data_IF_951468684653
#
_entry.id   IF_951468684653
#
_cell.length_a   1.000
_cell.length_b   1.000
_cell.length_c   1.000
_cell.angle_alpha   90.00
_cell.angle_beta   90.00
_cell.angle_gamma   90.00
#
_symmetry.space_group_name_H-M   'P 1'
#
loop_
_entity.id
_entity.type
_entity.pdbx_description
1 polymer ?
#
# COMPACT_ATOMS: atom_id res chain seq x y z
N UNK A 1 -27.65 9.82 -5.74
CA UNK A 1 -26.24 9.07 -6.75
C UNK A 1 -25.36 7.89 -5.91
N UNK A 2 -25.24 7.14 -6.24
CA UNK A 2 -24.41 6.15 -5.41
C UNK A 2 -22.69 6.58 -6.01
N UNK A 3 -21.93 6.97 -5.28
CA UNK A 3 -20.66 6.80 -5.85
C UNK A 3 -19.76 5.36 -5.62
N UNK A 4 -18.90 5.25 -6.62
CA UNK A 4 -17.87 3.66 -6.12
C UNK A 4 -17.75 3.84 -4.83
N UNK A 5 -17.28 2.80 -4.41
CA UNK A 5 -16.34 2.22 -3.24
C UNK A 5 -14.92 1.78 -3.31
N UNK A 6 -13.73 2.01 -3.41
CA UNK A 6 -12.72 2.00 -3.42
C UNK A 6 -12.11 1.30 -1.63
N UNK A 7 -12.28 0.21 -1.18
CA UNK A 7 -12.07 -0.33 0.02
C UNK A 7 -10.70 -0.45 0.01
N UNK A 8 -9.88 0.23 1.04
CA UNK A 8 -8.45 0.18 1.54
C UNK A 8 -8.08 -0.23 2.31
N UNK A 9 -7.51 -1.88 2.13
CA UNK A 9 -6.77 -2.90 2.93
C UNK A 9 -6.05 -3.42 2.77
N UNK A 10 -5.61 -4.35 4.01
CA UNK A 10 -3.95 -4.83 3.64
C UNK A 10 -4.07 -5.79 2.15
N UNK A 11 -3.15 -6.07 1.47
CA UNK A 11 -2.86 -6.97 0.61
C UNK A 11 -2.58 -8.15 0.62
N UNK A 12 -2.05 -8.39 1.74
CA UNK A 12 -1.34 -10.06 2.41
C UNK A 12 -2.58 -10.73 2.57
N UNK A 13 -3.76 -10.67 2.80
CA UNK A 13 -4.94 -11.67 3.23
C UNK A 13 -5.94 -11.09 2.42
N UNK A 14 -7.27 -11.84 2.64
CA UNK A 14 -8.78 -11.44 2.34
C UNK A 14 -9.39 -10.83 3.13
N UNK A 15 -8.96 -10.88 4.45
CA UNK A 15 -9.33 -10.02 5.40
C UNK A 15 -8.70 -8.97 5.54
N UNK A 16 -9.00 -8.15 6.93
CA UNK A 16 -8.48 -7.11 7.01
C UNK A 16 -7.31 -7.24 7.88
N UNK A 17 -7.64 -8.40 8.39
CA UNK A 17 -6.12 -8.62 9.01
C UNK A 17 -4.92 -9.67 8.26
N UNK A 18 -3.84 -8.75 7.93
CA UNK A 18 -2.29 -9.60 7.24
C UNK A 18 -1.94 -10.58 7.82
N UNK A 19 -1.84 -11.33 9.15
CA UNK A 19 -1.64 -12.06 9.73
C UNK A 19 -2.55 -13.80 9.07
N UNK A 20 -3.59 -13.56 8.59
CA UNK A 20 -4.79 -14.54 8.01
C UNK A 20 -4.55 -14.90 6.55
N UNK A 21 -3.73 -15.77 6.37
CA UNK A 21 -3.37 -16.47 4.88
C UNK A 21 -4.05 -17.62 4.49
N UNK A 22 -3.91 -17.50 3.22
CA UNK A 22 -4.62 -18.71 2.41
C UNK A 22 -6.01 -18.04 2.20
N UNK A 23 -7.13 -18.91 2.53
CA UNK A 23 -8.53 -18.53 2.57
C UNK A 23 -9.00 -18.61 3.48
N UNK A 24 -8.97 -17.39 4.72
CA UNK A 24 -9.85 -17.47 5.52
C UNK A 24 -11.18 -17.25 5.51
N UNK A 25 -12.32 -17.94 6.71
CA UNK A 25 -13.75 -17.76 6.88
C UNK A 25 -14.26 -17.40 7.95
N UNK A 26 -15.32 -16.67 7.68
CA UNK A 26 -16.33 -16.12 8.68
C UNK A 26 -15.48 -15.15 9.78
N UNK A 27 -14.88 -14.16 8.95
CA UNK A 27 -13.96 -13.01 9.92
C UNK A 27 -14.77 -11.87 9.22
N UNK A 28 -15.03 -10.81 10.15
CA UNK A 28 -15.67 -9.63 10.12
C UNK A 28 -14.67 -8.41 9.47
N UNK A 29 -15.19 -7.66 8.80
CA UNK A 29 -14.22 -6.64 8.33
C UNK A 29 -14.67 -5.11 8.92
N UNK A 30 -13.81 -4.94 9.59
CA UNK A 30 -14.35 -3.35 10.22
C UNK A 30 -13.55 -2.20 9.44
N UNK A 31 -14.20 -1.86 9.02
CA UNK A 31 -14.20 0.27 9.08
C UNK A 31 -13.87 1.05 9.80
N UNK A 32 -12.50 1.69 9.73
CA UNK A 32 -12.28 2.69 11.15
C UNK A 32 -12.34 4.04 10.90
N UNK A 33 -12.32 4.16 9.18
CA UNK A 33 -12.33 5.47 8.41
C UNK A 33 -13.25 5.53 7.50
N UNK A 34 -13.78 6.73 6.67
CA UNK A 34 -14.22 6.50 5.44
C UNK A 34 -13.75 7.74 4.84
N UNK A 35 -12.86 8.08 3.77
CA UNK A 35 -12.80 9.34 3.02
C UNK A 35 -13.57 9.40 2.08
N UNK A 36 -13.25 10.86 1.23
CA UNK A 36 -14.06 11.22 0.08
C UNK A 36 -13.32 11.58 -0.87
N UNK A 37 -12.98 10.29 -2.04
CA UNK A 37 -12.07 11.38 -2.97
C UNK A 37 -13.45 11.97 -3.97
N UNK A 38 -13.50 13.33 -3.59
CA UNK A 38 -14.43 14.21 -4.39
C UNK A 38 -14.42 14.52 -5.31
N UNK A 39 -12.86 14.57 -6.20
CA UNK A 39 -12.86 14.70 -7.59
C UNK A 39 -12.59 13.96 -8.16
N UNK A 40 -12.15 12.13 -7.49
CA UNK A 40 -11.97 11.06 -8.24
C UNK A 40 -13.53 10.68 -8.45
N UNK A 41 -14.40 10.94 -7.53
CA UNK A 41 -15.80 10.68 -8.02
C UNK A 41 -15.66 9.28 -6.86
N UNK A 42 -15.43 8.84 -6.14
CA UNK A 42 -15.52 7.47 -5.37
C UNK A 42 -14.86 7.80 -3.62
N UNK A 43 -15.45 6.97 -2.64
CA UNK A 43 -15.43 6.77 -1.54
C UNK A 43 -14.54 5.88 -1.16
N UNK A 44 -13.69 5.98 -0.13
CA UNK A 44 -12.24 5.10 0.04
C UNK A 44 -12.64 5.05 1.86
N UNK A 45 -13.00 3.56 2.71
CA UNK A 45 -13.12 3.78 3.62
C UNK A 45 -11.76 2.21 3.82
N UNK A 46 -11.50 2.57 4.68
CA UNK A 46 -10.25 2.33 5.82
C UNK A 46 -10.61 1.07 6.45
N UNK A 47 -9.81 -0.15 5.95
CA UNK A 47 -9.89 -1.15 7.44
C UNK A 47 -8.73 -1.14 8.46
N UNK A 48 -7.83 -0.37 8.03
CA UNK A 48 -6.62 -0.79 8.75
C UNK A 48 -5.44 0.48 8.64
N UNK A 49 -4.39 0.11 8.92
CA UNK A 49 -3.05 1.42 8.92
C UNK A 49 -2.31 0.91 7.29
N UNK A 50 -2.42 2.25 6.68
CA UNK A 50 -2.13 1.66 5.05
C UNK A 50 -1.15 3.14 5.08
N UNK A 51 -0.10 2.85 4.81
CA UNK A 51 1.11 3.12 4.50
C UNK A 51 0.95 4.29 3.27
N UNK A 52 0.79 5.13 3.21
CA UNK A 52 1.35 6.51 2.24
C UNK A 52 2.40 7.23 2.22
N UNK A 53 3.22 7.26 3.03
CA UNK A 53 4.55 7.45 2.39
C UNK A 53 5.39 6.66 3.18
N UNK A 54 6.20 5.39 2.31
CA UNK A 54 7.11 4.60 2.44
C UNK A 54 8.87 5.30 2.89
N UNK A 55 9.07 5.33 4.54
CA UNK A 55 10.60 5.17 4.91
C UNK A 55 11.33 4.72 3.65
N UNK A 56 12.79 5.21 3.89
CA UNK A 56 14.02 4.14 3.49
C UNK A 56 14.17 3.17 4.64
N UNK A 57 15.17 2.36 3.79
CA UNK A 57 15.63 1.73 4.96
C UNK A 57 16.57 2.05 6.05
N UNK A 58 16.99 0.85 6.63
CA UNK A 58 18.29 0.94 7.20
C UNK A 58 19.58 1.32 6.43
N UNK A 59 19.65 0.66 5.13
CA UNK A 59 20.79 0.98 3.93
C UNK A 59 19.75 1.15 2.68
N UNK A 60 20.08 2.35 2.50
CA UNK A 60 19.37 2.98 1.07
C UNK A 60 20.30 2.06 -0.10
N UNK A 61 19.54 2.02 -1.16
CA UNK A 61 20.41 1.50 -2.24
C UNK A 61 20.86 2.76 -2.55
N UNK A 62 20.51 3.91 -2.31
CA UNK A 62 21.28 4.90 -2.71
C UNK A 62 23.28 5.14 -2.14
N UNK A 63 22.94 4.94 -1.48
CA UNK A 63 24.74 4.42 -1.17
C UNK A 63 25.40 3.57 -2.26
N UNK A 64 24.87 2.67 -2.78
CA UNK A 64 25.29 1.81 -3.52
C UNK A 64 25.52 2.49 -5.68
N UNK A 65 24.44 3.25 -5.93
CA UNK A 65 23.98 3.83 -7.32
C UNK A 65 25.26 4.85 -7.24
N UNK A 66 25.57 4.95 -8.44
CA UNK A 66 26.58 5.21 -9.03
C UNK A 66 27.37 5.09 -10.58
N UNK A 67 27.70 6.36 -10.87
CA UNK A 67 28.16 6.00 -12.90
C UNK A 67 29.66 6.14 -13.45
N UNK A 68 30.01 5.53 -13.57
CA UNK A 68 31.40 4.86 -14.06
C UNK A 68 31.66 6.29 -15.10
N UNK A 69 33.22 6.65 -15.31
CA UNK A 69 33.45 7.56 -16.69
C UNK A 69 33.39 7.00 -17.86
N UNK A 70 32.84 5.48 -18.42
CA UNK A 70 32.48 5.61 -19.63
C UNK A 70 30.63 5.82 -19.82
N UNK A 71 29.81 6.12 -18.63
CA UNK A 71 28.37 6.28 -18.30
C UNK A 71 27.67 5.25 -18.00
N UNK A 72 28.06 4.02 -18.10
CA UNK A 72 27.66 3.35 -17.12
C UNK A 72 27.01 3.43 -15.77
N UNK A 73 26.13 2.48 -15.36
CA UNK A 73 25.13 2.88 -13.72
C UNK A 73 25.19 1.62 -13.46
N UNK A 74 25.89 1.81 -12.17
CA UNK A 74 25.60 0.59 -10.92
C UNK A 74 24.48 0.70 -10.14
N UNK A 75 23.97 -0.11 -9.32
CA UNK A 75 23.48 -0.50 -7.55
C UNK A 75 21.85 -0.08 -8.22
N UNK A 76 21.44 1.00 -9.37
CA UNK A 76 19.96 1.26 -9.66
C UNK A 76 18.93 -0.27 -9.83
N UNK A 77 19.27 -1.17 -10.04
CA UNK A 77 17.81 -2.95 -10.35
C UNK A 77 19.22 -3.44 -9.81
#
# INVERSE_FOLDING_TARGET
EKLPVCIAKTQKSLSDNPMLLGRPKDFVVTVREIEIAAGAGFLIPITGDIMRMPGLPSQPAAEQIDIDDDGNISGLF
#
